data_IF_253016667637
#
_entry.id   IF_253016667637
#
_cell.length_a   1.000
_cell.length_b   1.000
_cell.length_c   1.000
_cell.angle_alpha   90.00
_cell.angle_beta   90.00
_cell.angle_gamma   90.00
#
_symmetry.space_group_name_H-M   'P 1'
#
loop_
_entity.id
_entity.type
_entity.pdbx_description
1 polymer ?
#
# COMPACT_ATOMS: atom_id res chain seq x y z
N UNK A 1 19.19 48.87 11.80
CA UNK A 1 18.82 48.51 12.97
C UNK A 1 19.38 48.68 14.13
N UNK A 2 18.76 49.04 14.94
CA UNK A 2 19.67 49.31 16.17
C UNK A 2 19.83 48.06 17.27
N UNK A 3 20.67 47.97 18.04
CA UNK A 3 20.69 47.13 19.17
C UNK A 3 19.71 46.38 19.67
N UNK A 4 18.95 47.49 19.89
CA UNK A 4 17.61 47.08 20.73
C UNK A 4 16.84 46.25 19.97
N UNK A 5 16.64 46.62 18.62
CA UNK A 5 16.01 44.92 17.93
C UNK A 5 16.27 44.05 17.97
N UNK A 6 18.04 43.56 17.93
CA UNK A 6 18.30 42.34 17.99
C UNK A 6 18.00 41.73 19.37
N UNK A 7 18.39 42.74 20.68
CA UNK A 7 17.92 42.58 22.05
C UNK A 7 16.22 42.06 22.08
N UNK A 8 15.59 42.45 21.21
CA UNK A 8 13.56 42.63 21.51
C UNK A 8 13.49 41.29 20.50
N UNK A 9 14.03 41.13 19.90
CA UNK A 9 13.78 40.06 18.58
C UNK A 9 14.28 38.62 19.25
N UNK A 10 15.77 38.89 19.89
CA UNK A 10 16.10 37.61 20.77
C UNK A 10 15.00 37.22 22.07
N UNK A 11 14.72 38.11 22.92
CA UNK A 11 13.85 38.16 23.79
C UNK A 11 12.65 37.70 23.39
N UNK A 12 12.02 37.84 22.81
CA UNK A 12 10.85 37.25 21.65
C UNK A 12 10.56 36.10 21.31
N UNK A 13 11.86 35.64 20.85
CA UNK A 13 11.94 33.88 20.48
C UNK A 13 12.33 33.38 21.73
N UNK A 14 13.28 33.54 22.62
CA UNK A 14 13.22 32.87 23.55
C UNK A 14 11.74 32.51 24.56
N UNK A 15 10.48 33.92 24.39
CA UNK A 15 9.74 33.51 25.26
C UNK A 15 9.01 32.49 24.49
N UNK A 16 9.19 32.63 22.90
CA UNK A 16 8.26 31.43 22.25
C UNK A 16 8.92 29.85 22.93
N UNK A 17 10.27 29.77 22.55
CA UNK A 17 10.80 28.51 23.09
C UNK A 17 10.45 27.98 24.41
N UNK A 18 10.31 29.41 25.42
CA UNK A 18 10.30 28.52 27.02
C UNK A 18 8.69 28.11 27.08
N UNK A 19 7.94 28.59 26.02
CA UNK A 19 6.06 28.37 25.72
C UNK A 19 6.20 27.26 25.08
N UNK A 20 7.03 26.74 24.29
CA UNK A 20 6.80 25.47 23.46
C UNK A 20 7.53 24.39 24.86
N UNK A 21 8.70 24.61 25.45
CA UNK A 21 8.92 23.91 26.50
C UNK A 21 7.73 23.55 27.15
N UNK A 22 6.92 24.76 28.20
CA UNK A 22 6.12 24.36 28.65
C UNK A 22 4.88 23.51 28.46
N UNK A 23 4.73 23.81 26.93
CA UNK A 23 3.79 22.74 26.43
C UNK A 23 3.81 21.44 26.29
N UNK A 24 5.50 21.11 25.85
CA UNK A 24 5.78 19.90 25.80
C UNK A 24 5.49 19.34 27.39
N UNK A 25 5.83 20.15 28.23
CA UNK A 25 6.25 19.16 29.62
C UNK A 25 4.69 19.02 30.16
N UNK A 26 4.13 20.26 29.99
CA UNK A 26 2.62 19.70 30.21
C UNK A 26 1.60 18.63 29.62
N UNK A 27 1.99 18.58 28.55
CA UNK A 27 1.70 17.50 27.58
C UNK A 27 2.15 16.52 27.53
N UNK A 28 3.17 15.95 27.75
CA UNK A 28 4.67 14.99 28.15
C UNK A 28 3.47 13.70 28.18
N UNK A 29 2.56 13.28 28.78
CA UNK A 29 1.68 12.29 29.26
C UNK A 29 0.44 12.34 28.85
N UNK A 30 0.38 13.43 27.87
CA UNK A 30 -1.18 13.03 26.96
C UNK A 30 -0.94 12.57 26.46
N UNK A 31 -1.90 11.14 25.70
CA UNK A 31 -2.09 10.23 24.66
C UNK A 31 -1.80 11.29 23.35
N UNK A 32 -1.15 10.85 22.06
CA UNK A 32 -1.50 11.83 20.89
C UNK A 32 -0.50 12.64 21.14
N UNK A 33 -0.24 13.35 21.85
CA UNK A 33 0.69 14.27 21.91
C UNK A 33 2.12 14.25 21.27
N UNK A 34 3.07 15.18 20.57
CA UNK A 34 4.24 15.08 19.53
C UNK A 34 4.68 16.14 20.28
N UNK A 35 5.90 15.94 20.44
CA UNK A 35 6.99 16.62 20.92
C UNK A 35 7.20 18.54 19.79
N UNK A 36 6.97 19.39 20.23
CA UNK A 36 7.18 20.60 19.22
C UNK A 36 8.29 21.28 19.74
N UNK A 37 9.01 22.01 18.45
CA UNK A 37 10.19 22.44 17.96
C UNK A 37 9.91 23.89 17.61
N UNK A 38 10.04 25.03 18.52
CA UNK A 38 10.59 26.03 17.22
C UNK A 38 11.52 26.03 16.48
N UNK A 39 11.39 26.40 15.17
CA UNK A 39 12.45 26.84 14.25
C UNK A 39 12.68 27.99 13.93
N UNK A 40 13.94 28.38 14.62
CA UNK A 40 14.41 29.67 14.21
C UNK A 40 15.38 29.87 12.98
N UNK A 41 15.03 31.49 12.55
CA UNK A 41 16.43 31.62 11.14
C UNK A 41 17.03 33.03 11.98
N UNK A 42 17.96 33.09 11.03
CA UNK A 42 18.75 34.61 11.23
C UNK A 42 17.86 35.31 10.29
N UNK A 43 17.41 36.78 10.83
CA UNK A 43 17.31 37.72 9.86
C UNK A 43 18.39 38.43 9.20
N UNK A 44 18.69 38.28 7.88
CA UNK A 44 19.37 38.33 6.98
C UNK A 44 18.79 40.15 6.88
N UNK A 45 20.21 40.66 6.60
CA UNK A 45 20.76 42.23 6.63
C UNK A 45 20.21 42.63 5.43
N UNK A 46 19.39 43.79 5.62
CA UNK A 46 18.83 44.71 4.26
C UNK A 46 20.01 45.48 3.70
N UNK A 47 19.71 44.82 3.02
CA UNK A 47 20.72 45.79 1.65
C UNK A 47 21.53 45.21 1.50
N UNK A 48 22.59 43.96 1.40
CA UNK A 48 23.78 43.34 0.70
C UNK A 48 25.10 43.63 1.27
N UNK A 49 24.58 44.43 2.02
CA UNK A 49 26.26 45.30 2.28
C UNK A 49 27.24 44.24 3.38
N UNK A 50 28.40 44.06 2.63
CA UNK A 50 29.40 42.83 3.21
C UNK A 50 29.55 43.23 4.54
N UNK A 51 29.50 44.17 5.53
CA UNK A 51 30.04 44.80 6.66
C UNK A 51 28.33 44.58 7.83
N UNK A 52 27.29 44.02 7.14
CA UNK A 52 26.01 44.21 7.71
C UNK A 52 25.75 42.71 8.87
N UNK A 53 26.12 43.31 9.98
CA UNK A 53 26.02 41.96 11.46
C UNK A 53 24.67 41.22 11.49
N UNK A 54 23.75 41.18 10.39
CA UNK A 54 22.59 40.77 10.95
C UNK A 54 21.21 41.37 11.23
N UNK A 55 20.13 40.97 11.26
CA UNK A 55 19.31 41.88 12.01
C UNK A 55 18.12 41.18 13.47
N UNK A 56 19.36 40.25 13.68
CA UNK A 56 18.80 39.22 15.32
C UNK A 56 17.80 37.88 14.44
N UNK A 57 17.15 37.63 14.99
CA UNK A 57 16.47 36.18 15.17
C UNK A 57 15.08 36.04 14.83
N UNK A 58 13.97 35.52 14.51
CA UNK A 58 12.41 34.80 14.16
C UNK A 58 12.66 33.88 14.26
N UNK A 59 11.35 33.21 14.60
CA UNK A 59 11.09 32.14 15.09
C UNK A 59 10.17 32.06 13.53
N UNK A 60 10.41 30.88 13.05
CA UNK A 60 9.73 30.91 11.60
C UNK A 60 8.59 29.53 11.64
N UNK A 61 8.86 29.30 12.56
CA UNK A 61 7.89 27.90 12.78
C UNK A 61 7.61 27.49 14.00
N UNK A 62 6.62 26.29 14.43
CA UNK A 62 6.49 25.33 15.36
C UNK A 62 6.49 24.15 14.63
N UNK A 63 7.40 23.60 14.96
CA UNK A 63 7.42 22.43 14.22
C UNK A 63 6.54 21.16 15.21
N UNK A 64 6.03 19.79 14.79
CA UNK A 64 6.21 18.73 15.70
C UNK A 64 7.29 17.90 15.33
N UNK A 65 7.96 17.10 16.09
CA UNK A 65 8.62 15.91 16.15
C UNK A 65 8.43 14.87 16.04
N UNK A 66 7.31 14.48 15.23
CA UNK A 66 6.65 13.00 14.44
C UNK A 66 8.41 12.40 14.45
N UNK A 67 8.59 10.85 14.25
CA UNK A 67 9.54 10.56 13.94
C UNK A 67 9.23 9.84 12.63
N UNK A 68 9.42 10.88 11.16
CA UNK A 68 8.88 10.17 10.08
C UNK A 68 9.13 9.19 9.79
N UNK A 69 10.66 8.67 10.21
CA UNK A 69 11.08 7.21 9.23
C UNK A 69 9.45 6.13 10.06
N UNK A 70 8.98 6.45 11.31
CA UNK A 70 7.98 5.64 12.06
C UNK A 70 6.88 5.68 10.64
N UNK A 71 6.38 7.09 11.09
CA UNK A 71 5.39 6.99 9.84
C UNK A 71 5.55 6.59 8.36
N UNK A 72 6.32 6.67 7.75
CA UNK A 72 6.68 6.05 6.77
C UNK A 72 6.96 4.40 6.54
N UNK A 73 7.10 4.07 7.95
CA UNK A 73 7.14 2.73 8.02
C UNK A 73 5.85 1.68 7.94
N UNK A 74 4.92 2.74 8.77
CA UNK A 74 3.62 2.27 8.73
C UNK A 74 2.81 2.63 7.58
N UNK A 75 3.36 3.59 6.50
CA UNK A 75 2.38 3.67 5.47
C UNK A 75 2.92 2.76 4.35
N UNK A 76 4.18 2.54 4.34
CA UNK A 76 4.44 1.51 3.63
C UNK A 76 4.05 -0.09 3.87
N UNK A 77 3.91 -0.37 5.47
CA UNK A 77 3.16 -1.75 5.87
C UNK A 77 1.54 -1.69 5.35
N UNK A 78 0.81 -0.46 5.54
CA UNK A 78 -0.32 -0.46 5.33
C UNK A 78 -0.71 -0.90 3.81
N UNK A 79 0.43 -0.24 3.49
CA UNK A 79 0.79 -0.44 1.49
C UNK A 79 0.47 -1.74 1.04
N UNK A 80 1.81 -2.40 1.67
CA UNK A 80 1.90 -3.85 1.58
C UNK A 80 0.82 -5.07 1.75
N UNK A 81 -0.10 -4.37 3.26
CA UNK A 81 -0.44 -5.72 3.42
C UNK A 81 -1.96 -4.76 3.05
N UNK A 82 -2.14 -3.79 2.03
CA UNK A 82 -4.01 -3.53 1.18
C UNK A 82 -3.42 -4.39 -0.32
N UNK A 83 -2.18 -4.50 -0.69
CA UNK A 83 -1.99 -5.37 -1.60
C UNK A 83 -1.71 -6.61 -1.58
N UNK A 84 -1.55 -7.72 -0.36
CA UNK A 84 -1.62 -8.68 -0.21
C UNK A 84 -3.07 -9.59 0.24
N UNK A 85 -4.11 -8.14 0.80
CA UNK A 85 -5.53 -8.50 1.54
C UNK A 85 -6.29 -8.64 0.15
N UNK A 86 -5.68 -7.86 -1.13
CA UNK A 86 -6.27 -7.80 -2.34
C UNK A 86 -6.25 -9.56 -2.85
N UNK A 87 -4.72 -9.57 -3.13
CA UNK A 87 -4.12 -10.72 -4.06
C UNK A 87 -4.62 -12.03 -3.18
N UNK A 88 -4.89 -11.72 -1.62
CA UNK A 88 -5.40 -12.93 -1.35
C UNK A 88 -6.73 -13.49 -1.52
N UNK A 89 -7.69 -12.42 -1.68
CA UNK A 89 -9.18 -12.48 -2.22
C UNK A 89 -9.27 -13.13 -3.72
N UNK A 90 -8.38 -12.53 -4.02
CA UNK A 90 -8.14 -13.47 -5.59
C UNK A 90 -7.81 -15.02 -5.20
N UNK A 91 -6.82 -15.00 -4.85
CA UNK A 91 -6.50 -16.67 -4.54
C UNK A 91 -6.95 -17.75 -4.41
N UNK A 92 -7.73 -17.05 -2.88
CA UNK A 92 -8.71 -17.80 -2.39
C UNK A 92 -10.10 -18.02 -3.24
N UNK A 93 -10.26 -17.33 -3.80
CA UNK A 93 -11.49 -17.61 -4.78
C UNK A 93 -11.45 -18.79 -6.29
N UNK A 94 -9.84 -18.52 -6.69
CA UNK A 94 -9.66 -19.20 -7.25
C UNK A 94 -8.74 -20.86 -6.57
N UNK A 95 -8.73 -21.24 -5.37
CA UNK A 95 -8.90 -22.02 -4.57
C UNK A 95 -9.83 -23.06 -4.47
N UNK A 96 -11.26 -21.99 -4.24
CA UNK A 96 -12.39 -22.65 -4.25
C UNK A 96 -12.88 -23.32 -5.45
N UNK A 97 -12.72 -22.42 -6.43
CA UNK A 97 -12.73 -23.35 -8.02
C UNK A 97 -12.38 -24.49 -8.11
N UNK A 98 -10.79 -24.52 -7.83
CA UNK A 98 -9.77 -25.56 -7.79
C UNK A 98 -10.77 -26.87 -6.93
N UNK A 99 -10.96 -26.53 -6.11
CA UNK A 99 -11.50 -27.76 -5.22
C UNK A 99 -12.71 -28.24 -4.95
N UNK A 100 -13.58 -27.70 -6.13
CA UNK A 100 -14.76 -27.57 -6.16
C UNK A 100 -14.90 -29.23 -6.69
N UNK A 101 -15.02 -30.45 -6.19
CA UNK A 101 -15.44 -31.88 -6.89
C UNK A 101 -16.36 -32.08 -8.22
N UNK A 102 -16.93 -31.08 -8.49
CA UNK A 102 -17.61 -30.65 -9.58
C UNK A 102 -16.82 -30.38 -10.52
N UNK A 103 -15.75 -29.60 -10.28
CA UNK A 103 -15.18 -28.52 -10.99
C UNK A 103 -13.49 -28.98 -11.02
N UNK A 104 -13.06 -29.77 -10.06
CA UNK A 104 -12.05 -29.98 -9.98
C UNK A 104 -11.33 -30.77 -11.25
N UNK A 105 -10.08 -30.92 -11.83
CA UNK A 105 -9.90 -31.11 -13.23
C UNK A 105 -9.46 -32.76 -12.66
N UNK A 106 -9.09 -32.98 -11.85
CA UNK A 106 -8.55 -34.38 -11.51
C UNK A 106 -10.01 -35.25 -11.84
N UNK A 107 -10.91 -34.48 -10.68
CA UNK A 107 -12.16 -35.66 -11.59
C UNK A 107 -12.71 -36.04 -12.97
N UNK A 108 -12.44 -34.70 -14.01
CA UNK A 108 -12.76 -35.16 -15.37
C UNK A 108 -11.84 -35.89 -15.70
N UNK A 109 -10.17 -35.69 -14.97
CA UNK A 109 -9.51 -36.71 -15.81
C UNK A 109 -10.12 -38.25 -15.06
N UNK A 110 -9.99 -38.34 -14.04
CA UNK A 110 -10.88 -39.71 -13.61
C UNK A 110 -11.73 -40.24 -14.30
N UNK A 111 -12.33 -39.70 -14.81
CA UNK A 111 -13.90 -40.27 -15.46
C UNK A 111 -13.62 -40.22 -16.93
N UNK A 112 -12.39 -39.47 -18.05
CA UNK A 112 -11.57 -39.84 -19.11
C UNK A 112 -11.23 -40.91 -19.00
N UNK A 113 -9.99 -41.08 -17.85
CA UNK A 113 -9.66 -42.50 -17.87
C UNK A 113 -10.40 -43.61 -17.87
N UNK A 114 -11.31 -43.63 -16.75
CA UNK A 114 -12.17 -44.66 -16.40
C UNK A 114 -13.18 -44.99 -17.63
N UNK A 115 -13.79 -44.04 -18.78
CA UNK A 115 -14.24 -44.66 -19.85
C UNK A 115 -13.17 -44.93 -20.73
N UNK A 116 -12.47 -44.55 -20.89
CA UNK A 116 -11.18 -45.30 -21.88
C UNK A 116 -10.85 -46.76 -21.48
N UNK A 117 -10.68 -46.47 -20.43
CA UNK A 117 -10.38 -48.49 -19.84
C UNK A 117 -11.78 -49.25 -19.94
N UNK A 118 -12.78 -48.26 -19.98
CA UNK A 118 -14.14 -49.35 -20.19
C UNK A 118 -14.07 -49.73 -21.56
N UNK A 119 -13.67 -48.39 -22.53
CA UNK A 119 -13.47 -48.64 -24.21
C UNK A 119 -12.70 -49.67 -24.32
N UNK A 120 -11.34 -49.85 -23.79
CA UNK A 120 -10.44 -50.82 -24.15
C UNK A 120 -10.91 -52.30 -23.96
N UNK A 121 -11.91 -52.33 -23.15
CA UNK A 121 -12.20 -54.15 -22.90
C UNK A 121 -13.57 -54.23 -24.07
N UNK A 122 -13.80 -53.55 -25.24
CA UNK A 122 -14.87 -54.01 -26.33
C UNK A 122 -14.50 -52.25 -27.02
N UNK A 123 -13.63 -52.65 -27.89
CA UNK A 123 -13.51 -51.32 -28.42
C UNK A 123 -14.30 -51.36 -29.53
N UNK A 124 -14.93 -52.70 -30.09
CA UNK A 124 -15.74 -52.60 -31.28
C UNK A 124 -17.48 -51.62 -30.65
N UNK A 125 -17.76 -51.79 -29.54
CA UNK A 125 -18.90 -51.27 -29.18
C UNK A 125 -19.23 -49.70 -29.09
N UNK A 126 -19.67 -49.14 -30.16
CA UNK A 126 -19.94 -47.95 -30.63
C UNK A 126 -20.48 -47.26 -29.27
N UNK A 127 -21.43 -47.55 -28.26
CA UNK A 127 -21.80 -46.82 -27.17
C UNK A 127 -20.43 -46.39 -26.13
N UNK A 128 -19.82 -47.44 -26.27
CA UNK A 128 -18.37 -46.94 -25.03
C UNK A 128 -17.46 -46.25 -25.81
N UNK A 129 -17.64 -46.14 -27.25
CA UNK A 129 -16.63 -44.87 -28.19
C UNK A 129 -17.20 -43.60 -27.96
N UNK A 130 -18.66 -43.67 -27.96
CA UNK A 130 -19.69 -42.77 -28.02
C UNK A 130 -19.39 -41.80 -26.18
N UNK A 131 -19.22 -42.60 -24.78
CA UNK A 131 -18.81 -41.79 -24.05
C UNK A 131 -17.40 -41.55 -23.86
N UNK A 132 -16.42 -41.92 -24.46
CA UNK A 132 -14.71 -41.86 -24.51
C UNK A 132 -15.34 -40.01 -25.07
N UNK A 133 -15.66 -40.16 -25.86
CA UNK A 133 -16.00 -38.77 -26.80
C UNK A 133 -16.48 -37.80 -25.99
N UNK A 134 -18.11 -38.26 -24.87
CA UNK A 134 -18.38 -36.87 -24.35
C UNK A 134 -17.52 -37.26 -23.01
N UNK A 135 -16.84 -37.70 -22.13
CA UNK A 135 -16.15 -37.50 -21.33
C UNK A 135 -14.63 -36.71 -21.53
N UNK A 136 -13.92 -36.87 -23.22
CA UNK A 136 -13.01 -36.33 -23.27
C UNK A 136 -14.06 -34.46 -23.64
N UNK A 137 -15.33 -34.38 -24.04
CA UNK A 137 -15.78 -32.80 -24.36
C UNK A 137 -15.64 -32.53 -22.61
N UNK A 138 -16.14 -33.10 -22.11
CA UNK A 138 -16.28 -32.77 -20.88
C UNK A 138 -15.17 -32.04 -19.91
N UNK A 139 -14.21 -32.85 -20.31
CA UNK A 139 -12.93 -33.08 -19.48
C UNK A 139 -12.34 -31.44 -20.53
N UNK A 140 -12.38 -30.86 -21.36
CA UNK A 140 -12.04 -29.85 -22.55
C UNK A 140 -13.02 -28.42 -21.55
N UNK A 141 -13.68 -28.87 -22.05
CA UNK A 141 -15.14 -27.62 -20.94
C UNK A 141 -14.50 -27.53 -20.01
N UNK A 142 -14.13 -28.42 -18.71
CA UNK A 142 -13.27 -28.00 -18.04
C UNK A 142 -12.06 -27.28 -17.61
N UNK A 143 -11.64 -27.72 -18.18
CA UNK A 143 -9.93 -26.92 -18.96
C UNK A 143 -10.20 -25.27 -19.40
N UNK A 144 -11.30 -25.56 -20.34
CA UNK A 144 -11.19 -24.22 -20.85
C UNK A 144 -11.86 -23.19 -19.83
N UNK A 145 -13.21 -23.28 -18.95
CA UNK A 145 -13.57 -22.94 -17.71
C UNK A 145 -12.81 -22.49 -16.39
N UNK A 146 -12.05 -23.12 -16.36
CA UNK A 146 -10.63 -22.55 -15.32
C UNK A 146 -9.78 -22.05 -16.15
N UNK A 147 -9.24 -21.86 -16.99
CA UNK A 147 -8.40 -20.79 -17.78
C UNK A 147 -9.09 -19.30 -17.79
N UNK A 148 -10.40 -19.31 -18.01
CA UNK A 148 -11.42 -18.23 -17.84
C UNK A 148 -11.36 -17.70 -16.89
N UNK A 149 -11.35 -18.56 -15.97
CA UNK A 149 -11.63 -17.97 -14.78
C UNK A 149 -10.41 -17.93 -13.77
N UNK A 150 -9.24 -18.05 -14.24
CA UNK A 150 -7.93 -17.89 -13.98
C UNK A 150 -8.07 -16.25 -14.34
N UNK A 151 -7.94 -16.41 -16.03
CA UNK A 151 -7.54 -14.94 -16.89
C UNK A 151 -8.43 -13.91 -16.02
N UNK A 152 -9.72 -14.34 -16.11
CA UNK A 152 -10.73 -13.02 -15.28
C UNK A 152 -10.10 -12.59 -13.82
N UNK A 153 -9.55 -13.46 -12.73
CA UNK A 153 -9.22 -13.14 -11.62
C UNK A 153 -7.74 -12.18 -11.88
N UNK A 154 -6.76 -12.88 -12.98
CA UNK A 154 -5.36 -12.03 -13.15
C UNK A 154 -5.66 -10.59 -13.65
N UNK A 155 -6.90 -10.91 -14.56
CA UNK A 155 -7.00 -9.24 -14.95
C UNK A 155 -7.62 -8.06 -13.53
N UNK A 156 -8.52 -8.77 -13.22
CA UNK A 156 -9.16 -8.23 -12.01
C UNK A 156 -7.94 -7.38 -10.94
N UNK A 157 -6.99 -8.62 -10.40
CA UNK A 157 -6.16 -8.52 -10.06
C UNK A 157 -4.89 -7.49 -9.94
N UNK A 158 -4.65 -6.93 -11.39
CA UNK A 158 -4.09 -5.90 -12.22
C UNK A 158 -4.44 -4.81 -11.98
N UNK A 159 -5.61 -4.67 -12.40
CA UNK A 159 -6.85 -3.39 -12.35
C UNK A 159 -6.76 -2.69 -10.78
N UNK A 160 -6.95 -3.99 -9.91
CA UNK A 160 -6.84 -3.25 -8.37
C UNK A 160 -5.34 -2.73 -7.86
N UNK A 161 -3.95 -3.96 -8.33
CA UNK A 161 -3.14 -2.94 -8.62
C UNK A 161 -2.57 -1.75 -9.30
N UNK A 162 -3.08 -1.48 -10.33
CA UNK A 162 -2.89 0.11 -10.40
C UNK A 162 -3.48 0.64 -9.84
N UNK A 163 -4.64 0.43 -9.31
CA UNK A 163 -5.61 1.90 -8.27
C UNK A 163 -4.47 2.43 -7.11
N UNK A 164 -4.24 1.06 -6.45
CA UNK A 164 -3.53 1.29 -5.25
C UNK A 164 -2.28 1.85 -5.55
N UNK A 165 -1.22 1.49 -6.95
CA UNK A 165 0.26 2.41 -7.47
C UNK A 165 -0.72 3.53 -7.44
N UNK A 166 -1.57 4.56 -8.21
CA UNK A 166 -1.95 5.50 -8.01
C UNK A 166 -2.24 6.39 -6.59
N UNK A 167 -2.90 5.79 -5.89
CA UNK A 167 -3.00 6.08 -4.57
C UNK A 167 -1.74 6.40 -3.74
N UNK A 168 -0.29 5.30 -3.62
CA UNK A 168 0.60 5.57 -3.30
C UNK A 168 1.22 7.09 -4.14
N UNK A 169 1.44 6.95 -5.55
CA UNK A 169 1.87 7.89 -6.24
C UNK A 169 1.26 9.81 -5.72
N UNK A 170 -0.10 9.76 -4.94
CA UNK A 170 -0.87 11.16 -4.63
C UNK A 170 -0.38 11.22 -3.39
N UNK A 171 -0.06 10.13 -2.38
CA UNK A 171 0.43 10.18 -1.08
C UNK A 171 2.28 10.51 -0.92
N UNK A 172 2.81 10.05 -1.85
CA UNK A 172 3.94 10.85 -1.86
C UNK A 172 4.52 12.17 -2.40
N UNK A 173 3.35 12.47 -3.33
CA UNK A 173 3.38 13.98 -4.19
C UNK A 173 3.15 15.10 -2.65
N UNK A 174 2.06 14.64 -1.80
CA UNK A 174 1.59 15.60 -0.60
C UNK A 174 2.75 15.44 0.28
N UNK A 175 3.64 14.54 0.37
CA UNK A 175 4.98 14.58 1.07
C UNK A 175 5.72 15.40 0.66
N UNK A 176 5.61 15.59 -0.12
CA UNK A 176 7.26 16.68 -1.34
C UNK A 176 6.63 17.64 -1.08
N UNK A 177 5.18 18.27 -0.91
CA UNK A 177 4.86 19.64 -0.61
C UNK A 177 4.89 20.10 0.69
N UNK A 178 5.27 19.29 1.76
CA UNK A 178 5.39 19.52 2.90
C UNK A 178 6.58 19.79 3.71
#
# INVERSE_FOLDING_TARGET
MDMINIGYSGASTAQVELNVTAQNTANAMTTGYTRQVAEISTIGASGGSPNSAGNGVQVDSIRRVSNQYQVNQVWYAASDYGYYSTQQGYLTQLEAVLSDDNSSLSGGFDNFFAALNEATTSPDDSALREQVISEAGALSLRIDNTLDYIDSQSTGNHQSAAGDGIANQYADQRHRQL
#
